data_IF_992614698326
#
_entry.id   IF_992614698326
#
_cell.length_a   1.000
_cell.length_b   1.000
_cell.length_c   1.000
_cell.angle_alpha   90.00
_cell.angle_beta   90.00
_cell.angle_gamma   90.00
#
_symmetry.space_group_name_H-M   'P 1'
#
loop_
_entity.id
_entity.type
_entity.pdbx_description
1 polymer ?
#
# COMPACT_ATOMS: atom_id res chain seq x y z
N UNK A 1 24.02 -1.24 -26.15
CA UNK A 1 24.72 -0.73 -27.59
C UNK A 1 23.31 0.83 -27.60
N UNK A 2 23.35 1.84 -27.80
CA UNK A 2 23.14 3.08 -28.07
C UNK A 2 22.12 3.69 -27.44
N UNK A 3 22.42 4.31 -26.23
CA UNK A 3 21.65 5.58 -26.28
C UNK A 3 21.12 6.76 -27.27
N UNK A 4 19.69 6.75 -27.30
CA UNK A 4 19.57 7.77 -27.97
C UNK A 4 19.27 9.40 -27.12
N UNK A 5 19.63 10.78 -26.78
CA UNK A 5 19.18 11.27 -26.23
C UNK A 5 18.04 12.45 -26.94
N UNK A 6 17.00 12.69 -27.21
CA UNK A 6 17.12 13.52 -27.71
C UNK A 6 16.24 15.04 -26.93
N UNK A 7 17.14 15.91 -27.93
CA UNK A 7 16.80 17.47 -26.95
C UNK A 7 15.81 18.18 -27.61
N UNK A 8 14.60 18.45 -26.81
CA UNK A 8 13.61 19.20 -27.52
C UNK A 8 13.83 20.56 -27.24
N UNK A 9 14.49 21.59 -28.40
CA UNK A 9 14.01 22.80 -28.88
C UNK A 9 12.87 23.64 -28.50
N UNK A 10 12.62 24.49 -27.39
CA UNK A 10 11.66 25.53 -27.67
C UNK A 10 12.30 26.57 -28.54
N UNK A 11 11.44 26.80 -29.56
CA UNK A 11 10.83 28.18 -30.32
C UNK A 11 9.49 29.01 -29.90
N UNK A 12 9.84 29.92 -29.08
CA UNK A 12 9.17 31.00 -28.87
C UNK A 12 8.41 32.09 -29.81
N UNK A 13 6.78 31.86 -29.61
CA UNK A 13 6.56 32.70 -31.10
C UNK A 13 5.43 33.67 -30.30
N UNK A 14 5.52 35.23 -30.06
CA UNK A 14 4.97 36.01 -29.04
C UNK A 14 3.85 36.59 -30.25
N UNK A 15 2.28 36.41 -29.56
CA UNK A 15 1.29 36.71 -30.81
C UNK A 15 0.55 38.32 -29.33
N UNK A 16 0.81 38.87 -30.17
CA UNK A 16 -0.03 40.46 -29.60
C UNK A 16 -1.45 40.53 -29.76
N UNK A 17 -2.33 39.73 -28.58
CA UNK A 17 -3.90 40.21 -29.00
C UNK A 17 -4.61 40.77 -28.23
N UNK A 18 -5.23 42.21 -28.54
CA UNK A 18 -6.08 43.06 -28.10
C UNK A 18 -6.99 42.76 -26.79
N UNK A 19 -6.92 42.90 -25.71
CA UNK A 19 -8.41 42.75 -24.99
C UNK A 19 -9.23 43.27 -25.28
N UNK A 20 -10.61 42.57 -25.40
CA UNK A 20 -12.26 43.13 -25.27
C UNK A 20 -12.90 43.08 -24.08
N UNK A 21 -12.71 43.55 -22.98
CA UNK A 21 -13.77 44.12 -21.82
C UNK A 21 -15.11 42.57 -21.75
N UNK A 22 -15.40 41.84 -21.37
CA UNK A 22 -16.43 41.29 -20.83
C UNK A 22 -17.20 41.64 -19.52
N UNK A 23 -18.00 41.71 -19.29
CA UNK A 23 -18.67 42.50 -17.88
C UNK A 23 -18.73 41.59 -16.90
N UNK A 24 -18.17 41.44 -15.83
CA UNK A 24 -18.60 41.02 -14.75
C UNK A 24 -18.95 39.76 -14.45
N UNK A 25 -18.04 38.91 -14.01
CA UNK A 25 -17.58 37.52 -13.34
C UNK A 25 -18.28 38.17 -11.42
N UNK A 26 -19.07 37.50 -10.73
CA UNK A 26 -18.96 38.06 -9.73
C UNK A 26 -17.54 37.15 -8.74
N UNK A 27 -17.42 37.56 -7.52
CA UNK A 27 -15.96 37.55 -7.11
C UNK A 27 -16.26 35.97 -6.65
N UNK A 28 -14.72 34.96 -6.89
CA UNK A 28 -14.92 33.75 -5.84
C UNK A 28 -15.16 33.26 -4.94
N UNK A 29 -16.00 32.69 -4.08
CA UNK A 29 -16.15 32.50 -2.52
C UNK A 29 -13.90 32.43 -2.11
N UNK A 30 -14.26 33.45 -1.19
CA UNK A 30 -12.52 33.39 -0.45
C UNK A 30 -12.26 31.87 -0.47
N UNK A 31 -10.86 31.80 -0.30
CA UNK A 31 -10.47 30.14 0.29
C UNK A 31 -11.04 29.75 1.66
N UNK A 32 -10.95 28.12 1.95
CA UNK A 32 -11.52 28.14 3.33
C UNK A 32 -10.66 28.62 4.43
N UNK A 33 -10.92 29.03 5.22
CA UNK A 33 -9.61 29.28 6.35
C UNK A 33 -9.37 28.26 6.62
N UNK A 34 -8.10 28.21 7.25
CA UNK A 34 -7.06 27.30 8.13
C UNK A 34 -7.76 26.81 9.39
N UNK A 35 -8.14 25.89 8.86
CA UNK A 35 -8.64 24.78 10.60
C UNK A 35 -9.91 23.66 10.23
N UNK A 36 -10.38 23.43 9.28
CA UNK A 36 -11.66 22.67 9.19
C UNK A 36 -11.36 21.56 7.83
N UNK A 37 -10.96 20.42 8.06
CA UNK A 37 -11.51 19.24 7.29
C UNK A 37 -12.66 19.08 6.78
N UNK A 38 -13.32 18.73 5.38
CA UNK A 38 -14.67 18.96 5.32
C UNK A 38 -15.16 17.94 5.94
N UNK A 39 -16.37 17.69 5.79
CA UNK A 39 -17.09 16.59 6.91
C UNK A 39 -17.19 15.29 5.52
N UNK A 40 -16.38 14.25 6.39
CA UNK A 40 -16.51 12.91 5.80
C UNK A 40 -17.99 12.51 5.19
N UNK A 41 -18.09 12.20 4.11
CA UNK A 41 -19.31 11.76 3.58
C UNK A 41 -19.45 10.21 4.31
N UNK A 42 -20.79 10.27 4.78
CA UNK A 42 -21.66 9.40 5.64
C UNK A 42 -21.60 8.10 4.89
N UNK A 43 -21.33 8.05 3.70
CA UNK A 43 -21.62 6.76 2.78
C UNK A 43 -20.18 6.82 2.13
N UNK A 44 -19.45 7.11 2.73
CA UNK A 44 -17.77 7.18 2.20
C UNK A 44 -17.16 5.58 2.15
N UNK A 45 -16.28 5.18 1.92
CA UNK A 45 -15.56 3.94 2.35
C UNK A 45 -15.43 4.09 3.59
N UNK A 46 -14.32 5.10 3.99
CA UNK A 46 -13.82 5.56 5.13
C UNK A 46 -14.87 5.04 6.17
N UNK A 47 -16.23 6.00 6.32
CA UNK A 47 -17.20 6.22 7.22
C UNK A 47 -17.76 5.04 7.63
N UNK A 48 -18.23 3.87 6.55
CA UNK A 48 -18.60 2.57 6.03
C UNK A 48 -17.91 1.93 7.13
N UNK A 49 -16.52 1.85 6.60
CA UNK A 49 -15.20 0.98 7.23
C UNK A 49 -15.10 0.85 8.71
N UNK A 50 -15.41 2.56 9.32
CA UNK A 50 -15.23 2.52 10.71
C UNK A 50 -16.44 2.58 11.64
N UNK A 51 -17.91 2.23 10.91
CA UNK A 51 -18.91 1.46 11.31
C UNK A 51 -18.50 -0.27 12.20
N UNK A 52 -17.68 -0.40 11.63
CA UNK A 52 -17.38 -1.96 11.18
C UNK A 52 -16.31 -2.31 12.20
N UNK A 53 -15.58 -1.54 12.14
CA UNK A 53 -14.15 -1.30 13.18
C UNK A 53 -12.95 -1.85 11.80
N UNK A 54 -13.46 -1.88 10.81
CA UNK A 54 -12.38 -1.99 9.37
C UNK A 54 -11.80 -0.75 9.05
N UNK A 55 -10.05 -1.06 8.78
CA UNK A 55 -9.92 0.33 8.09
C UNK A 55 -9.69 -0.20 6.87
N UNK A 56 -10.16 1.12 5.98
CA UNK A 56 -10.16 1.25 4.24
C UNK A 56 -8.91 2.20 3.79
N UNK A 57 -8.32 1.28 3.62
CA UNK A 57 -7.01 2.18 3.24
C UNK A 57 -6.80 2.63 1.93
N UNK A 58 -5.07 3.69 1.14
CA UNK A 58 -4.83 3.52 0.05
C UNK A 58 -3.25 3.56 0.19
N UNK A 59 -2.84 3.12 -0.99
CA UNK A 59 -1.34 3.64 -1.12
C UNK A 59 -1.75 5.13 -1.94
N UNK A 60 -0.49 5.82 -1.20
CA UNK A 60 -0.53 7.27 -1.65
C UNK A 60 0.74 7.93 -2.74
N UNK A 61 0.33 8.48 -3.79
CA UNK A 61 1.24 9.27 -4.41
C UNK A 61 1.77 10.33 -3.96
N UNK A 62 2.42 10.71 -3.35
CA UNK A 62 2.87 12.09 -2.86
C UNK A 62 2.84 13.02 -3.38
N UNK A 63 3.20 12.89 -4.70
CA UNK A 63 3.63 14.48 -5.14
C UNK A 63 2.28 14.81 -5.70
N UNK A 64 0.94 13.99 -5.93
CA UNK A 64 -0.41 14.39 -6.07
C UNK A 64 -0.82 14.99 -4.83
N UNK A 65 -0.62 14.46 -4.03
CA UNK A 65 -1.16 15.33 -2.37
C UNK A 65 -0.78 16.78 -2.63
N UNK A 66 -2.07 18.01 -2.56
CA UNK A 66 -2.05 19.20 -2.84
C UNK A 66 -1.42 19.87 -4.03
N UNK A 67 -1.04 19.22 -4.85
CA UNK A 67 -0.93 19.58 -6.20
C UNK A 67 -2.47 19.18 -6.88
N UNK A 68 -3.08 18.06 -6.74
CA UNK A 68 -3.87 17.28 -7.39
C UNK A 68 -5.20 17.59 -6.71
N UNK A 69 -6.43 19.03 -6.48
CA UNK A 69 -7.32 18.78 -5.29
C UNK A 69 -8.01 17.59 -5.39
N UNK A 70 -8.42 17.18 -6.60
CA UNK A 70 -9.58 15.86 -6.55
C UNK A 70 -8.76 14.51 -5.90
N UNK A 71 -7.41 14.40 -6.38
CA UNK A 71 -6.54 13.17 -5.98
C UNK A 71 -6.88 13.56 -4.09
N UNK A 72 -6.34 14.79 -3.71
CA UNK A 72 -6.07 15.18 -2.33
C UNK A 72 -7.77 15.15 -1.52
N UNK A 73 -8.91 15.49 -2.21
CA UNK A 73 -10.03 15.46 -2.01
C UNK A 73 -10.48 13.92 -1.49
N UNK A 74 -10.16 12.83 -2.39
CA UNK A 74 -10.51 11.59 -2.52
C UNK A 74 -9.96 11.03 -1.28
N UNK A 75 -8.68 10.94 -1.14
CA UNK A 75 -7.80 10.81 -0.32
C UNK A 75 -8.31 11.08 0.97
N UNK A 76 -8.71 11.78 1.82
CA UNK A 76 -8.86 12.50 3.03
C UNK A 76 -10.33 12.01 2.60
N UNK A 77 -11.33 11.69 2.33
CA UNK A 77 -12.88 11.53 2.36
C UNK A 77 -13.17 9.85 2.49
N UNK A 78 -12.09 9.34 1.41
CA UNK A 78 -12.72 7.99 1.37
C UNK A 78 -11.83 6.83 1.74
N UNK A 79 -11.04 7.33 2.95
CA UNK A 79 -9.69 6.40 3.29
C UNK A 79 -9.61 6.66 4.93
N UNK A 80 -9.29 5.88 5.83
CA UNK A 80 -9.25 6.05 6.83
C UNK A 80 -8.00 5.41 7.45
N UNK A 81 -7.41 4.80 6.48
CA UNK A 81 -5.63 5.00 6.51
C UNK A 81 -4.85 5.26 5.23
N UNK A 82 -3.88 5.58 5.14
CA UNK A 82 -3.03 5.63 3.92
C UNK A 82 -1.24 4.96 4.47
N UNK A 83 -0.82 4.64 2.88
CA UNK A 83 0.74 4.29 2.94
C UNK A 83 1.16 4.75 1.75
N UNK A 84 2.09 5.24 2.50
CA UNK A 84 3.26 6.02 1.19
C UNK A 84 3.89 4.48 0.24
N UNK A 85 3.64 4.57 -0.75
CA UNK A 85 3.42 3.76 -2.16
C UNK A 85 5.27 4.05 -2.22
N UNK A 86 6.37 5.04 -2.16
CA UNK A 86 7.38 5.29 -2.10
C UNK A 86 8.33 5.82 -1.54
N UNK A 87 7.54 6.87 -0.89
CA UNK A 87 8.35 8.14 0.16
C UNK A 87 8.98 7.21 1.30
N UNK A 88 8.64 5.99 1.65
CA UNK A 88 9.06 5.44 3.05
C UNK A 88 10.29 4.41 2.51
N UNK A 89 10.21 3.91 1.40
CA UNK A 89 11.23 2.79 0.75
C UNK A 89 12.80 3.41 0.78
N UNK A 90 13.66 2.34 1.70
CA UNK A 90 14.96 2.99 2.15
C UNK A 90 15.52 3.73 0.73
N UNK A 91 15.51 3.60 -0.68
CA UNK A 91 16.09 4.51 -1.62
C UNK A 91 16.08 5.63 -1.90
N UNK A 92 14.74 6.46 -0.81
CA UNK A 92 14.38 7.90 -1.25
C UNK A 92 14.58 8.24 -0.09
N UNK A 93 14.29 7.62 1.01
CA UNK A 93 14.67 7.63 2.71
C UNK A 93 15.86 8.01 3.06
N UNK A 94 16.86 7.30 2.48
CA UNK A 94 18.63 7.65 2.85
C UNK A 94 19.48 7.70 1.08
N UNK A 95 19.17 8.50 0.13
CA UNK A 95 19.90 8.25 -0.94
C UNK A 95 21.10 8.19 -0.94
N UNK A 96 21.73 8.73 0.32
CA UNK A 96 23.09 8.88 0.52
C UNK A 96 23.44 8.21 1.91
N UNK A 97 24.19 7.27 1.71
CA UNK A 97 24.93 7.04 3.44
C UNK A 97 24.62 7.89 4.30
N UNK A 98 23.85 7.73 5.58
CA UNK A 98 23.86 8.22 6.50
C UNK A 98 23.36 10.09 6.62
N UNK A 99 23.35 9.92 5.20
CA UNK A 99 21.57 11.17 4.81
C UNK A 99 20.90 10.82 4.33
N UNK A 100 19.39 11.44 5.30
CA UNK A 100 18.37 11.05 5.53
C UNK A 100 17.54 12.35 4.77
N UNK A 101 16.62 11.83 3.77
CA UNK A 101 15.09 13.06 3.81
C UNK A 101 14.13 12.16 3.65
N UNK A 102 13.36 13.30 4.98
CA UNK A 102 12.05 12.68 5.46
C UNK A 102 11.20 13.75 4.99
N UNK A 103 11.69 14.70 3.92
CA UNK A 103 10.34 15.35 3.75
C UNK A 103 9.25 14.93 3.25
N UNK A 104 9.48 14.32 2.07
CA UNK A 104 7.82 13.84 1.51
C UNK A 104 7.20 12.98 2.59
N UNK A 105 7.83 11.77 3.00
CA UNK A 105 6.73 10.87 4.13
C UNK A 105 6.74 11.81 5.15
N UNK A 106 7.11 12.79 5.72
CA UNK A 106 7.00 14.05 6.78
C UNK A 106 5.61 14.71 6.25
N UNK A 107 5.63 15.39 5.02
CA UNK A 107 3.99 15.56 4.13
C UNK A 107 3.13 14.57 4.38
N UNK A 108 3.05 13.52 4.19
CA UNK A 108 2.14 12.23 4.17
C UNK A 108 1.57 12.24 5.44
N UNK A 109 2.60 12.38 6.30
CA UNK A 109 2.35 12.18 8.11
C UNK A 109 1.48 13.08 8.33
N UNK A 110 1.69 14.44 8.04
CA UNK A 110 1.07 16.10 8.39
C UNK A 110 -0.08 15.78 7.89
N UNK A 111 -0.13 15.20 6.83
CA UNK A 111 -1.61 15.08 6.31
C UNK A 111 -2.39 14.20 6.24
N UNK A 112 -2.03 12.83 6.76
CA UNK A 112 -3.12 11.83 7.18
C UNK A 112 -3.32 12.34 9.14
N UNK A 113 -2.89 13.21 9.67
CA UNK A 113 -2.67 13.59 11.01
C UNK A 113 -3.76 14.64 11.24
N UNK A 114 -3.93 15.57 9.99
CA UNK A 114 -4.98 16.72 9.73
C UNK A 114 -6.38 16.37 8.93
N UNK A 115 -5.88 14.71 8.98
CA UNK A 115 -7.40 14.18 8.46
C UNK A 115 -7.75 13.01 9.63
N UNK A 116 -7.39 13.03 10.50
CA UNK A 116 -7.32 11.49 11.45
C UNK A 116 -7.31 10.92 10.92
N UNK A 117 -6.83 10.25 9.80
CA UNK A 117 -6.35 9.27 9.16
C UNK A 117 -5.18 8.48 9.82
N UNK A 118 -5.10 7.05 10.09
CA UNK A 118 -3.76 6.12 10.83
C UNK A 118 -2.73 6.13 9.31
N UNK A 119 -1.76 5.71 9.73
CA UNK A 119 -0.69 5.70 8.69
C UNK A 119 -0.02 3.93 8.76
N UNK A 120 0.40 3.81 7.01
CA UNK A 120 0.99 2.01 7.55
C UNK A 120 2.19 2.56 7.09
N UNK A 121 3.70 2.39 8.06
CA UNK A 121 4.84 2.67 7.10
C UNK A 121 5.09 1.16 6.38
N UNK A 122 5.67 1.57 5.06
CA UNK A 122 6.00 0.65 3.83
C UNK A 122 7.04 0.98 3.24
N UNK A 123 8.46 0.57 3.41
CA UNK A 123 8.81 -0.82 3.98
C UNK A 123 10.25 -0.60 4.54
N UNK A 124 10.88 -1.49 5.87
CA UNK A 124 11.99 -0.97 6.43
C UNK A 124 12.31 -2.30 6.18
N UNK A 125 12.37 -3.11 5.81
CA UNK A 125 13.61 -4.25 5.36
C UNK A 125 12.87 -4.96 3.59
N UNK A 126 13.25 -4.78 2.51
CA UNK A 126 12.78 -4.94 0.99
C UNK A 126 13.76 -5.36 0.25
N UNK A 127 14.36 -5.94 -0.81
CA UNK A 127 14.95 -6.48 -1.72
C UNK A 127 14.95 -5.45 -2.79
N UNK A 128 14.08 -4.83 -3.04
CA UNK A 128 13.53 -3.69 -4.29
C UNK A 128 14.07 -2.33 -3.55
N UNK A 129 14.29 -1.11 -4.49
CA UNK A 129 14.35 0.34 -4.47
C UNK A 129 15.02 0.65 -2.71
N UNK A 130 16.56 -0.30 -2.45
CA UNK A 130 17.63 -0.28 -1.95
C UNK A 130 18.43 1.30 -2.89
N UNK A 131 19.24 2.00 -2.06
CA UNK A 131 19.95 2.95 -2.84
C UNK A 131 21.27 2.28 -3.31
N UNK A 132 21.88 2.62 -4.05
CA UNK A 132 23.09 2.52 -5.08
C UNK A 132 24.49 2.22 -3.81
N UNK A 133 24.13 3.00 -3.14
CA UNK A 133 25.27 2.41 -2.41
C UNK A 133 25.48 1.34 -1.45
N UNK A 134 23.98 0.98 -1.49
CA UNK A 134 23.58 -0.12 -0.48
C UNK A 134 23.66 -1.63 -1.13
N UNK A 135 23.11 -1.50 -2.53
CA UNK A 135 23.11 -2.64 -3.63
C UNK A 135 22.01 -1.82 -4.17
N UNK A 136 22.46 -2.20 -5.79
CA UNK A 136 21.85 -2.04 -6.83
C UNK A 136 20.92 -3.12 -7.65
N UNK A 137 20.92 -4.44 -7.19
CA UNK A 137 20.18 -5.71 -7.55
C UNK A 137 18.98 -6.28 -6.42
N UNK A 138 19.50 -5.44 -4.90
CA UNK A 138 19.02 -6.14 -3.82
C UNK A 138 19.90 -8.01 -3.56
N UNK A 139 20.34 -8.00 -4.56
CA UNK A 139 21.30 -9.31 -3.83
C UNK A 139 22.90 -9.74 -4.04
N UNK A 140 22.98 -8.30 -4.29
CA UNK A 140 24.63 -8.22 -4.62
C UNK A 140 24.98 -6.74 -3.82
N UNK A 141 26.07 -6.71 -2.69
CA UNK A 141 26.68 -5.49 -1.82
C UNK A 141 27.84 -5.53 -2.02
N UNK A 142 28.61 -4.49 -2.06
CA UNK A 142 30.68 -4.73 -1.99
C UNK A 142 30.69 -4.36 -0.68
N UNK A 143 29.66 -4.37 0.35
CA UNK A 143 29.81 -3.99 1.85
C UNK A 143 30.29 -5.38 2.54
N UNK A 144 30.60 -5.92 3.53
CA UNK A 144 30.85 -7.02 4.06
C UNK A 144 29.48 -7.52 5.26
N UNK A 145 29.32 -8.66 5.45
CA UNK A 145 28.04 -9.05 6.18
C UNK A 145 28.22 -8.18 7.74
N UNK A 146 29.25 -7.97 8.31
CA UNK A 146 28.98 -7.39 9.33
C UNK A 146 28.50 -5.35 9.15
N UNK A 147 28.75 -5.13 8.30
CA UNK A 147 28.58 -3.70 7.61
C UNK A 147 26.74 -3.52 7.33
N UNK A 148 26.71 -4.97 6.51
CA UNK A 148 25.68 -4.96 6.14
C UNK A 148 24.71 -5.09 7.57
N UNK A 149 24.68 -6.21 8.15
CA UNK A 149 23.92 -6.06 9.68
C UNK A 149 23.96 -4.11 10.51
N UNK A 150 25.02 -3.81 10.37
CA UNK A 150 24.80 -2.37 11.26
C UNK A 150 24.28 -1.54 10.24
N UNK A 151 24.22 -1.60 8.80
CA UNK A 151 23.37 -0.73 8.77
C UNK A 151 21.72 -0.93 8.39
N UNK A 152 21.78 -2.22 8.57
CA UNK A 152 20.00 -2.61 7.93
C UNK A 152 19.55 -2.24 9.78
N UNK A 153 20.39 -2.39 11.10
CA UNK A 153 19.83 -2.14 12.12
C UNK A 153 19.57 -1.12 12.47
N UNK A 154 20.84 -0.07 11.96
CA UNK A 154 20.71 1.53 11.75
C UNK A 154 19.60 2.20 11.29
N UNK A 155 19.25 1.90 10.15
CA UNK A 155 17.98 2.07 9.34
C UNK A 155 16.78 2.16 9.68
N UNK A 156 16.69 0.88 10.49
CA UNK A 156 15.62 0.11 11.13
C UNK A 156 14.89 1.32 12.43
N UNK A 157 16.02 1.25 13.04
CA UNK A 157 16.17 2.39 14.55
C UNK A 157 15.79 3.80 13.96
N UNK A 158 16.72 4.13 12.82
CA UNK A 158 16.11 5.32 12.62
C UNK A 158 15.43 5.70 12.08
N UNK A 159 14.86 5.05 11.03
CA UNK A 159 13.15 5.10 10.27
C UNK A 159 12.36 5.10 11.61
N UNK A 160 12.44 4.27 12.26
CA UNK A 160 11.00 3.57 13.25
C UNK A 160 11.10 4.99 14.26
N UNK A 161 12.24 5.27 14.73
CA UNK A 161 12.18 6.63 15.75
C UNK A 161 11.53 7.73 15.70
N UNK A 162 12.28 8.11 14.22
CA UNK A 162 11.95 9.44 13.48
C UNK A 162 10.06 9.72 13.62
N UNK A 163 9.70 8.41 12.94
CA UNK A 163 7.68 8.07 13.07
C UNK A 163 7.55 8.03 13.74
N UNK A 164 8.37 7.78 15.19
CA UNK A 164 7.76 7.18 16.91
C UNK A 164 5.95 7.32 16.88
N UNK A 165 5.49 6.90 16.80
CA UNK A 165 3.73 7.21 17.22
C UNK A 165 3.25 7.74 16.40
N UNK A 166 3.59 8.09 15.18
CA UNK A 166 2.85 8.44 14.10
C UNK A 166 2.29 7.10 12.96
N UNK A 167 3.30 6.17 13.21
CA UNK A 167 2.91 4.89 12.48
C UNK A 167 1.97 4.27 13.17
N UNK A 168 0.94 3.61 12.68
CA UNK A 168 -0.13 2.43 13.27
C UNK A 168 0.56 1.12 12.89
N UNK A 169 0.91 0.57 11.68
CA UNK A 169 1.23 -0.28 11.50
C UNK A 169 2.57 -0.20 10.50
N UNK A 170 3.56 -1.01 10.65
CA UNK A 170 4.98 -1.00 9.57
C UNK A 170 4.77 -2.67 9.52
N UNK A 171 5.33 -2.43 7.62
CA UNK A 171 5.51 -3.85 7.04
C UNK A 171 7.29 -3.98 7.37
N UNK A 172 7.34 -5.05 8.43
CA UNK A 172 8.89 -4.79 9.04
C UNK A 172 9.82 -5.53 7.50
N UNK A 173 9.55 -6.71 7.36
CA UNK A 173 9.84 -7.55 6.17
C UNK A 173 8.67 -7.24 4.98
N UNK A 174 9.01 -7.19 3.94
CA UNK A 174 8.36 -7.53 2.34
C UNK A 174 8.86 -8.52 1.71
N UNK A 175 8.07 -9.67 1.12
CA UNK A 175 8.31 -10.54 0.23
C UNK A 175 9.97 -11.10 0.55
N UNK A 176 10.20 -11.67 1.51
CA UNK A 176 10.99 -12.35 2.06
C UNK A 176 11.40 -13.71 1.23
N UNK A 177 10.42 -14.36 0.75
CA UNK A 177 10.21 -15.37 -0.23
C UNK A 177 9.61 -15.20 -1.58
N UNK A 178 9.99 -16.69 -2.10
CA UNK A 178 9.68 -16.61 -3.78
C UNK A 178 8.58 -17.20 -4.10
N UNK A 179 8.38 -17.65 -5.33
CA UNK A 179 6.96 -17.89 -5.70
C UNK A 179 6.98 -19.49 -5.19
N UNK A 180 8.19 -20.22 -5.62
CA UNK A 180 8.16 -21.64 -4.72
C UNK A 180 8.27 -22.16 -3.49
N UNK A 181 8.18 -20.79 -2.56
CA UNK A 181 8.37 -20.79 -1.56
C UNK A 181 9.77 -21.35 -0.46
N UNK A 182 10.55 -20.66 -1.63
CA UNK A 182 12.31 -20.83 -0.90
C UNK A 182 12.92 -19.13 -0.67
N UNK A 183 13.54 -19.04 0.45
CA UNK A 183 13.60 -17.89 0.95
C UNK A 183 14.70 -16.96 -0.49
N UNK A 184 14.21 -15.97 -0.55
CA UNK A 184 15.07 -14.92 -1.64
C UNK A 184 16.19 -14.96 -0.48
N UNK A 185 17.95 -15.17 -1.61
CA UNK A 185 18.88 -15.05 -1.23
C UNK A 185 19.00 -13.59 -1.17
N UNK A 186 18.47 -12.54 -0.77
CA UNK A 186 18.74 -11.52 -0.72
C UNK A 186 20.24 -11.02 -0.18
N UNK A 187 20.71 -9.92 -0.15
CA UNK A 187 21.76 -9.75 1.03
C UNK A 187 21.81 -9.45 2.21
N UNK A 188 20.38 -9.48 2.77
CA UNK A 188 20.17 -9.53 4.02
C UNK A 188 20.31 -11.26 4.38
N UNK A 189 19.52 -11.84 3.56
CA UNK A 189 19.59 -13.27 3.64
C UNK A 189 21.29 -13.85 3.25
N UNK A 190 22.06 -13.44 2.98
CA UNK A 190 23.29 -13.92 2.68
C UNK A 190 24.60 -13.46 3.65
N UNK A 191 24.25 -11.88 4.33
CA UNK A 191 25.01 -11.59 5.92
C UNK A 191 24.29 -12.69 6.71
N UNK A 192 23.57 -12.82 7.21
CA UNK A 192 23.01 -13.64 7.99
C UNK A 192 23.10 -15.17 7.91
N UNK A 193 23.48 -15.89 6.35
CA UNK A 193 23.73 -17.43 6.42
C UNK A 193 21.89 -17.73 6.86
N UNK A 194 20.93 -17.18 6.34
CA UNK A 194 19.56 -17.22 6.37
C UNK A 194 18.72 -16.24 7.04
N UNK A 195 17.44 -17.07 7.45
CA UNK A 195 16.20 -15.95 7.57
C UNK A 195 16.46 -15.19 9.00
N UNK A 196 17.12 -15.64 9.42
CA UNK A 196 17.74 -15.10 11.10
C UNK A 196 17.35 -13.53 10.90
N UNK A 197 17.53 -12.17 9.93
CA UNK A 197 17.65 -11.14 9.54
C UNK A 197 15.80 -10.40 9.97
N UNK A 198 15.06 -11.58 9.46
CA UNK A 198 13.92 -11.08 9.97
C UNK A 198 13.56 -11.30 11.27
N UNK A 199 14.17 -12.34 12.14
CA UNK A 199 13.57 -12.00 13.18
C UNK A 199 14.30 -10.91 14.02
N UNK A 200 15.61 -10.12 13.85
CA UNK A 200 16.22 -8.77 14.45
C UNK A 200 15.54 -8.22 13.83
N UNK A 201 15.49 -7.62 12.74
CA UNK A 201 14.30 -6.58 12.13
C UNK A 201 13.42 -6.32 13.06
N UNK A 202 12.27 -7.15 13.49
CA UNK A 202 11.22 -7.30 14.10
C UNK A 202 11.26 -6.68 15.67
N UNK A 203 12.38 -7.12 16.33
CA UNK A 203 13.41 -6.49 17.35
C UNK A 203 13.41 -5.59 17.56
N UNK A 204 14.36 -5.05 16.49
CA UNK A 204 15.00 -3.59 16.38
C UNK A 204 13.72 -2.34 16.24
N UNK A 205 12.69 -3.37 15.22
CA UNK A 205 11.44 -1.91 14.98
C UNK A 205 10.59 -2.03 16.45
N UNK A 206 10.63 -3.41 17.19
CA UNK A 206 9.40 -2.78 18.53
C UNK A 206 10.64 -2.20 19.57
N UNK A 207 11.83 -2.53 19.76
CA UNK A 207 12.67 -1.79 20.09
C UNK A 207 12.21 -0.40 19.89
N UNK A 208 12.30 0.18 18.86
CA UNK A 208 12.32 1.66 18.71
C UNK A 208 11.26 2.52 18.92
N UNK A 209 9.74 1.68 18.55
CA UNK A 209 8.64 1.90 18.84
C UNK A 209 7.79 0.54 19.22
N UNK A 210 7.70 0.82 20.32
CA UNK A 210 7.22 -0.91 20.71
C UNK A 210 5.34 -1.07 20.82
N UNK A 211 4.75 0.25 20.07
CA UNK A 211 3.38 0.70 20.03
C UNK A 211 2.67 0.53 18.65
N UNK A 212 3.61 0.44 17.81
CA UNK A 212 3.18 0.11 16.27
C UNK A 212 3.20 -1.40 16.38
N UNK A 213 1.90 -1.79 14.89
CA UNK A 213 1.71 -2.70 14.94
C UNK A 213 3.12 -3.37 13.89
N UNK A 214 3.36 -4.87 13.91
CA UNK A 214 4.57 -5.11 13.57
C UNK A 214 4.36 -6.47 12.33
N UNK A 215 4.13 -6.20 10.80
CA UNK A 215 3.83 -7.15 9.78
C UNK A 215 4.79 -7.84 9.34
N UNK A 216 4.57 -8.56 8.70
CA UNK A 216 5.00 -9.45 7.40
C UNK A 216 4.51 -9.27 6.30
N UNK A 217 4.98 -8.60 5.26
CA UNK A 217 4.17 -8.74 4.10
C UNK A 217 4.54 -9.33 2.93
N UNK A 218 3.26 -9.98 2.39
CA UNK A 218 4.05 -10.65 0.60
C UNK A 218 2.71 -10.80 0.14
N UNK A 219 3.01 -11.25 -1.68
CA UNK A 219 2.27 -11.56 -2.53
C UNK A 219 1.61 -13.14 -2.41
N UNK A 220 1.03 -12.95 -3.33
CA UNK A 220 0.49 -14.94 -3.56
C UNK A 220 0.66 -15.32 -2.31
N UNK A 221 0.13 -14.63 -0.88
CA UNK A 221 -0.80 -15.36 -0.10
C UNK A 221 -1.88 -15.72 -0.01
N UNK A 222 -2.86 -15.06 -1.34
CA UNK A 222 -4.22 -14.96 -1.50
C UNK A 222 -4.75 -16.52 -1.45
N UNK A 223 -4.10 -17.79 -1.82
CA UNK A 223 -4.15 -18.94 -2.02
C UNK A 223 -3.25 -19.98 -1.20
N UNK A 224 -4.17 -21.19 -1.20
CA UNK A 224 -3.18 -22.35 -0.59
C UNK A 224 -2.04 -22.81 -1.36
N UNK A 225 -0.48 -22.61 -1.43
CA UNK A 225 0.25 -22.90 -2.69
C UNK A 225 1.79 -22.85 -1.53
N UNK A 226 2.93 -23.44 -2.18
CA UNK A 226 4.00 -23.17 -1.82
C UNK A 226 4.63 -22.29 -1.04
N UNK A 227 4.19 -21.28 -1.42
CA UNK A 227 5.08 -19.36 -1.08
C UNK A 227 3.82 -19.36 0.54
N UNK A 228 2.70 -19.29 0.13
CA UNK A 228 1.96 -18.95 1.48
C UNK A 228 1.63 -20.20 2.73
N UNK A 229 2.36 -21.11 2.45
CA UNK A 229 2.55 -22.47 3.52
C UNK A 229 3.76 -22.18 3.65
N UNK A 230 5.16 -21.62 3.03
CA UNK A 230 6.36 -21.77 4.09
C UNK A 230 6.55 -20.49 4.67
N UNK A 231 5.74 -18.92 4.33
CA UNK A 231 4.98 -18.03 4.91
C UNK A 231 4.78 -18.77 6.37
N UNK A 232 4.06 -18.99 6.42
CA UNK A 232 3.13 -19.95 7.59
C UNK A 232 3.82 -20.74 8.37
N UNK A 233 4.78 -21.87 7.92
CA UNK A 233 5.48 -22.12 9.03
C UNK A 233 6.62 -21.21 9.34
N UNK A 234 7.57 -20.68 8.70
CA UNK A 234 7.83 -19.46 9.17
C UNK A 234 7.55 -18.49 10.39
N UNK A 235 6.66 -17.78 9.69
CA UNK A 235 6.10 -17.18 10.50
C UNK A 235 5.46 -17.69 12.18
N UNK A 236 4.72 -19.40 12.40
CA UNK A 236 5.02 -20.21 13.15
C UNK A 236 5.76 -20.22 14.53
N UNK A 237 6.87 -20.30 13.42
CA UNK A 237 8.45 -20.47 13.66
C UNK A 237 9.23 -19.12 14.80
N UNK A 238 8.83 -18.02 13.99
CA UNK A 238 8.48 -16.34 14.36
C UNK A 238 7.57 -16.41 15.94
N UNK A 239 6.97 -16.73 16.15
CA UNK A 239 5.48 -16.59 17.27
C UNK A 239 6.44 -17.84 18.06
N UNK A 240 6.85 -18.72 18.11
CA UNK A 240 7.34 -19.86 18.94
C UNK A 240 8.55 -19.32 19.32
N UNK A 241 9.49 -18.69 18.84
CA UNK A 241 10.76 -17.37 19.48
C UNK A 241 10.93 -16.21 20.07
N UNK A 242 8.94 -16.17 20.15
CA UNK A 242 8.72 -14.99 20.94
C UNK A 242 9.42 -13.23 19.84
N UNK A 243 9.19 -13.46 18.37
CA UNK A 243 9.75 -12.70 17.76
C UNK A 243 8.01 -11.71 17.73
N UNK A 244 8.28 -10.30 18.35
CA UNK A 244 7.36 -9.59 18.30
C UNK A 244 6.77 -8.98 17.09
N UNK A 245 6.43 -9.92 16.40
CA UNK A 245 5.41 -10.37 15.19
C UNK A 245 4.08 -10.18 15.43
N UNK A 246 3.59 -8.97 15.07
CA UNK A 246 1.76 -8.72 15.11
C UNK A 246 0.72 -8.88 14.32
N UNK A 247 1.37 -9.23 12.79
CA UNK A 247 0.43 -9.86 11.71
C UNK A 247 1.44 -10.09 10.23
N UNK A 248 0.45 -10.21 9.68
CA UNK A 248 0.41 -10.73 8.30
C UNK A 248 0.03 -10.15 7.07
N UNK A 249 1.05 -9.21 6.36
CA UNK A 249 -0.06 -8.62 5.11
C UNK A 249 -0.15 -9.74 4.12
N UNK A 250 -1.42 -9.59 3.02
CA UNK A 250 -1.63 -10.08 2.12
C UNK A 250 -1.68 -9.07 1.26
N UNK A 251 -0.55 -9.29 0.11
CA UNK A 251 -0.85 -7.67 -0.86
C UNK A 251 -1.94 -8.00 -1.68
N UNK A 252 -2.71 -8.85 -2.32
CA UNK A 252 -3.78 -9.09 -3.02
C UNK A 252 -3.31 -8.43 -4.28
N UNK A 253 -2.42 -8.37 -4.83
CA UNK A 253 -2.29 -8.02 -5.82
C UNK A 253 -3.30 -9.02 -7.66
N UNK A 254 -4.53 -9.06 -7.13
CA UNK A 254 -5.63 -9.99 -8.44
C UNK A 254 -5.34 -9.63 -9.59
N UNK A 255 -5.63 -10.81 -10.26
CA UNK A 255 -5.78 -10.97 -11.70
C UNK A 255 -6.83 -11.89 -12.42
N UNK A 256 -7.76 -11.57 -13.23
CA UNK A 256 -8.94 -11.94 -13.72
C UNK A 256 -8.99 -13.19 -14.49
N UNK A 257 -7.54 -13.26 -14.35
CA UNK A 257 -7.13 -14.85 -15.30
C UNK A 257 -7.17 -15.74 -14.36
N UNK A 258 -6.47 -16.03 -12.92
CA UNK A 258 -6.14 -17.05 -11.78
C UNK A 258 -7.30 -16.43 -10.67
N UNK A 259 -7.77 -17.57 -10.26
CA UNK A 259 -8.30 -17.79 -9.08
C UNK A 259 -7.87 -18.03 -7.97
N UNK A 260 -8.68 -17.29 -6.58
CA UNK A 260 -7.74 -16.92 -5.23
C UNK A 260 -9.57 -17.51 -4.49
N UNK A 261 -9.45 -18.86 -4.44
CA UNK A 261 -10.61 -19.69 -3.72
C UNK A 261 -10.22 -19.60 -2.52
N UNK A 262 -8.83 -19.45 -2.03
CA UNK A 262 -8.54 -19.90 -0.24
C UNK A 262 -8.05 -19.03 0.59
N UNK A 263 -8.72 -17.63 -0.28
CA UNK A 263 -8.26 -16.30 0.52
C UNK A 263 -8.80 -16.27 2.31
N UNK A 264 -10.10 -16.21 2.07
CA UNK A 264 -10.60 -16.41 3.46
C UNK A 264 -9.68 -17.34 4.47
N UNK A 265 -10.04 -18.79 3.71
CA UNK A 265 -9.34 -19.85 5.00
C UNK A 265 -7.86 -19.47 5.09
N UNK A 266 -7.09 -18.84 4.06
CA UNK A 266 -5.87 -18.47 4.55
C UNK A 266 -5.36 -17.30 5.49
N UNK A 267 -6.01 -16.33 5.43
CA UNK A 267 -6.60 -15.24 6.03
C UNK A 267 -6.55 -15.53 7.85
N UNK A 268 -7.58 -16.74 7.60
CA UNK A 268 -8.06 -17.72 8.89
C UNK A 268 -7.02 -18.18 9.50
N UNK A 269 -6.13 -18.98 9.08
CA UNK A 269 -5.42 -19.48 9.43
C UNK A 269 -4.41 -18.88 9.96
N UNK A 270 -3.71 -17.85 9.16
CA UNK A 270 -3.01 -16.93 10.21
C UNK A 270 -3.30 -16.37 11.48
N UNK A 271 -4.51 -15.67 10.89
CA UNK A 271 -4.88 -15.15 12.38
C UNK A 271 -5.30 -16.83 13.76
N UNK A 272 -5.19 -17.88 13.48
CA UNK A 272 -5.28 -19.02 14.13
C UNK A 272 -4.04 -19.08 15.03
N UNK A 273 -3.04 -18.49 14.55
CA UNK A 273 -1.61 -18.25 15.26
C UNK A 273 -1.47 -16.97 16.47
N UNK A 274 -2.92 -16.30 16.34
CA UNK A 274 -2.82 -15.43 17.39
C UNK A 274 -2.65 -13.64 16.63
N UNK A 275 -2.27 -13.57 15.60
CA UNK A 275 -1.94 -12.51 14.38
C UNK A 275 -3.15 -11.84 14.01
N UNK A 276 -3.24 -10.70 13.54
CA UNK A 276 -3.28 -9.86 13.29
C UNK A 276 -3.43 -10.38 11.32
N UNK A 277 -4.31 -9.70 11.11
CA UNK A 277 -4.01 -10.26 9.40
C UNK A 277 -4.61 -8.86 8.30
N UNK A 278 -4.17 -8.15 7.17
CA UNK A 278 -4.87 -7.25 6.16
C UNK A 278 -4.84 -7.41 5.15
N UNK A 279 -5.32 -7.39 4.00
CA UNK A 279 -5.13 -6.54 2.49
C UNK A 279 -4.44 -5.44 2.57
N UNK A 280 -3.18 -5.54 1.87
CA UNK A 280 -2.42 -4.58 2.28
C UNK A 280 -1.86 -3.35 0.41
N UNK A 281 -2.64 -4.30 -0.61
CA UNK A 281 -1.81 -3.54 -1.55
C UNK A 281 -3.41 -4.07 -2.79
N UNK A 282 -3.96 -3.94 -2.74
CA UNK A 282 -5.36 -4.51 -3.48
C UNK A 282 -5.53 -3.82 -4.37
N UNK A 283 -5.52 -4.21 -5.79
CA UNK A 283 -5.90 -4.19 -7.07
C UNK A 283 -6.04 -5.51 -7.61
N UNK A 284 -6.96 -5.53 -8.96
CA UNK A 284 -7.45 -6.16 -9.79
C UNK A 284 -7.33 -5.71 -11.32
N UNK A 285 -6.36 -6.47 -11.71
CA UNK A 285 -5.57 -6.23 -13.02
C UNK A 285 -6.79 -7.34 -14.18
N UNK A 286 -6.82 -6.48 -15.11
CA UNK A 286 -6.96 -7.26 -16.18
C UNK A 286 -6.13 -7.10 -17.89
N UNK A 287 -6.81 -7.61 -18.68
CA UNK A 287 -6.18 -7.40 -20.14
C UNK A 287 -6.74 -6.08 -20.75
N UNK A 288 -5.72 -4.95 -21.08
CA UNK A 288 -6.35 -3.77 -21.37
C UNK A 288 -5.52 -3.67 -23.22
N UNK A 289 -6.26 -2.73 -24.27
CA UNK A 289 -5.65 -2.34 -24.94
C UNK A 289 -4.38 -1.65 -24.82
N UNK A 290 -3.56 -1.90 -25.80
CA UNK A 290 -1.96 -1.12 -25.70
C UNK A 290 -2.13 0.54 -25.50
N UNK A 291 -1.10 1.06 -25.12
CA UNK A 291 -0.76 2.80 -25.06
C UNK A 291 -1.46 3.27 -26.19
N UNK A 292 -1.97 4.77 -26.03
CA UNK A 292 -2.44 5.25 -25.03
C UNK A 292 -3.59 4.79 -23.95
N UNK A 293 -4.37 3.55 -24.59
CA UNK A 293 -5.84 3.29 -23.85
C UNK A 293 -5.74 2.09 -23.17
N UNK A 294 -4.54 2.40 -22.08
CA UNK A 294 -3.98 1.04 -21.08
C UNK A 294 -5.30 1.10 -19.95
N UNK A 295 -6.14 1.69 -20.14
CA UNK A 295 -6.83 1.46 -18.79
C UNK A 295 -8.38 1.25 -18.89
N UNK A 296 -8.12 0.69 -20.79
CA UNK A 296 -9.91 0.06 -21.61
C UNK A 296 -9.42 -1.22 -21.70
N UNK A 297 -10.07 -1.58 -20.77
CA UNK A 297 -10.45 -3.29 -20.80
C UNK A 297 -10.32 -3.94 -22.60
N UNK A 298 -10.10 -4.84 -23.26
CA UNK A 298 -9.95 -5.96 -23.85
C UNK A 298 -11.24 -6.43 -24.48
N UNK A 299 -11.89 -6.77 -22.91
CA UNK A 299 -12.79 -7.36 -22.80
C UNK A 299 -14.00 -6.89 -21.89
N UNK A 300 -14.82 -6.10 -22.60
CA UNK A 300 -16.03 -5.36 -21.78
C UNK A 300 -16.82 -6.09 -20.70
N UNK A 301 -16.36 -7.34 -20.85
CA UNK A 301 -17.16 -8.43 -19.61
C UNK A 301 -16.16 -8.91 -18.42
N UNK A 302 -14.46 -8.16 -18.91
CA UNK A 302 -13.71 -7.83 -17.66
C UNK A 302 -14.09 -7.21 -16.22
N UNK A 303 -15.40 -6.36 -16.83
CA UNK A 303 -15.26 -5.31 -15.26
C UNK A 303 -16.31 -6.19 -14.62
N UNK A 304 -17.34 -7.19 -14.83
CA UNK A 304 -17.84 -8.01 -14.15
C UNK A 304 -16.86 -9.11 -13.19
N UNK A 305 -15.60 -9.68 -13.96
CA UNK A 305 -14.81 -10.20 -13.23
C UNK A 305 -14.28 -9.78 -12.15
N UNK A 306 -13.73 -8.45 -12.21
CA UNK A 306 -12.98 -7.33 -11.37
C UNK A 306 -13.96 -7.16 -10.67
N UNK A 307 -15.41 -6.82 -10.50
CA UNK A 307 -16.35 -6.23 -9.45
C UNK A 307 -16.68 -7.93 -8.59
N UNK A 308 -16.57 -9.30 -9.44
CA UNK A 308 -16.47 -9.87 -8.45
C UNK A 308 -15.02 -10.03 -7.50
N UNK A 309 -14.12 -10.08 -7.87
CA UNK A 309 -12.84 -10.16 -7.00
C UNK A 309 -12.72 -9.19 -6.28
N UNK A 310 -13.40 -8.14 -6.72
CA UNK A 310 -13.10 -6.85 -5.20
C UNK A 310 -13.93 -7.64 -4.25
N UNK A 311 -15.03 -7.69 -4.81
CA UNK A 311 -15.97 -8.10 -3.53
C UNK A 311 -15.59 -9.45 -2.53
N UNK A 312 -15.41 -10.21 -3.36
CA UNK A 312 -14.63 -11.62 -2.65
C UNK A 312 -13.26 -11.37 -2.03
N UNK A 313 -12.54 -10.63 -2.55
CA UNK A 313 -11.48 -9.91 -1.35
C UNK A 313 -11.81 -9.48 -0.55
N UNK A 314 -12.75 -8.41 -0.28
CA UNK A 314 -13.54 -7.43 0.87
C UNK A 314 -13.91 -8.38 1.75
N UNK A 315 -14.83 -9.11 1.26
CA UNK A 315 -15.87 -10.77 1.71
C UNK A 315 -14.74 -11.52 2.46
N UNK A 316 -14.14 -11.84 2.23
CA UNK A 316 -12.76 -12.82 2.84
C UNK A 316 -12.25 -12.29 4.49
N UNK A 317 -11.75 -10.74 3.96
CA UNK A 317 -11.01 -9.64 4.89
C UNK A 317 -12.43 -9.18 6.49
N UNK A 318 -13.46 -9.41 5.44
CA UNK A 318 -14.81 -8.98 6.38
C UNK A 318 -15.47 -10.22 7.85
N UNK A 319 -15.26 -11.85 6.63
CA UNK A 319 -15.71 -13.01 7.29
C UNK A 319 -14.51 -13.36 8.30
N UNK A 320 -13.45 -12.69 8.16
CA UNK A 320 -12.05 -12.97 9.13
C UNK A 320 -12.11 -12.02 10.40
N UNK A 321 -12.15 -12.59 11.59
CA UNK A 321 -12.52 -10.88 12.98
C UNK A 321 -11.50 -10.20 12.61
N UNK A 322 -10.03 -10.77 12.57
CA UNK A 322 -8.49 -10.61 13.06
C UNK A 322 -8.08 -9.54 11.44
N UNK A 323 -8.65 -9.97 10.56
CA UNK A 323 -8.59 -9.02 9.47
C UNK A 323 -8.31 -7.20 9.93
N UNK A 324 -8.15 -6.58 9.52
CA UNK A 324 -7.84 -5.42 10.27
C UNK A 324 -7.95 -3.98 9.10
N UNK A 325 -7.66 -4.09 8.09
CA UNK A 325 -7.44 -3.31 6.97
C UNK A 325 -7.55 -4.03 6.08
N UNK A 326 -8.17 -3.09 4.56
CA UNK A 326 -8.61 -3.68 3.39
C UNK A 326 -7.79 -1.99 2.82
N UNK A 327 -6.77 -2.61 2.23
CA UNK A 327 -5.87 -0.99 1.39
C UNK A 327 -6.15 -1.95 -0.47
N UNK A 328 -6.87 -0.68 -1.12
CA UNK A 328 -6.25 -0.82 -2.37
C UNK A 328 -4.50 -0.15 -2.43
N UNK A 329 -3.98 -0.83 -3.66
CA UNK A 329 -2.72 -0.13 -3.83
C UNK A 329 -2.77 1.02 -5.13
N UNK A 330 -2.77 1.97 -4.20
CA UNK A 330 -3.55 3.65 -5.22
C UNK A 330 -5.12 3.62 -5.49
N UNK A 331 -6.31 4.45 -6.22
CA UNK A 331 -6.54 4.45 -5.90
C UNK A 331 -7.38 4.95 -7.53
N UNK A 332 -6.79 5.54 -8.08
CA UNK A 332 -6.73 6.09 -9.54
C UNK A 332 -6.37 5.41 -10.32
N UNK A 333 -6.68 4.85 -12.14
CA UNK A 333 -6.16 4.09 -12.97
C UNK A 333 -5.02 5.11 -13.59
N UNK A 334 -4.68 5.81 -13.48
CA UNK A 334 -3.97 7.07 -14.01
C UNK A 334 -2.67 7.17 -13.39
N UNK A 335 -2.54 6.33 -11.58
CA UNK A 335 -1.38 6.39 -11.01
C UNK A 335 -1.20 4.82 -10.52
N UNK A 336 -1.93 3.76 -11.03
CA UNK A 336 -1.64 2.27 -10.80
C UNK A 336 0.07 2.11 -11.86
N UNK A 337 0.70 1.34 -11.03
CA UNK A 337 1.72 0.72 -11.23
C UNK A 337 1.57 -0.09 -12.40
N UNK A 338 0.90 -0.84 -12.38
CA UNK A 338 0.15 -2.27 -13.47
C UNK A 338 0.50 -1.94 -15.11
N UNK A 339 -0.13 -0.80 -15.56
CA UNK A 339 0.97 -0.76 -16.89
C UNK A 339 2.11 -0.44 -17.40
N UNK A 340 2.86 -0.07 -16.14
CA UNK A 340 4.21 0.17 -16.32
C UNK A 340 4.90 -1.39 -16.57
N UNK A 341 4.16 -2.00 -15.37
CA UNK A 341 5.25 -3.62 -14.92
C UNK A 341 4.36 -4.57 -16.04
N UNK A 342 3.05 -4.82 -16.51
CA UNK A 342 2.61 -5.85 -17.39
C UNK A 342 2.35 -4.83 -18.60
N UNK A 343 3.63 -4.81 -19.04
CA UNK A 343 3.08 -4.03 -20.59
C UNK A 343 3.08 -4.94 -21.86
N UNK A 344 3.87 -6.38 -21.54
CA UNK A 344 3.42 -7.48 -22.67
C UNK A 344 2.56 -8.65 -22.22
N UNK A 345 1.96 -9.13 -22.16
CA UNK A 345 0.52 -8.89 -22.75
C UNK A 345 0.15 -7.09 -21.64
N UNK A 346 -0.42 -6.21 -22.53
CA UNK A 346 -1.10 -4.86 -21.64
C UNK A 346 -1.93 -5.08 -20.74
N UNK A 347 -1.52 -4.93 -19.31
CA UNK A 347 -2.53 -5.12 -18.43
C UNK A 347 -3.02 -3.83 -17.58
N UNK A 348 -4.33 -3.38 -17.08
CA UNK A 348 -4.09 -2.15 -16.18
C UNK A 348 -5.96 -2.59 -16.04
N UNK A 349 -6.31 -0.94 -15.54
CA UNK A 349 -8.10 -0.59 -15.25
C UNK A 349 -7.78 -1.42 -13.64
N UNK A 350 -6.79 -1.31 -12.74
CA UNK A 350 -7.00 -2.26 -11.70
C UNK A 350 -7.44 -1.73 -10.48
N UNK A 351 -7.97 -0.31 -10.31
CA UNK A 351 -8.24 0.27 -9.39
C UNK A 351 -9.78 0.76 -9.59
N UNK A 352 -10.39 0.99 -8.07
CA UNK A 352 -11.74 1.73 -7.91
C UNK A 352 -12.11 3.53 -8.72
N UNK A 353 -11.15 3.86 -9.32
CA UNK A 353 -11.76 5.18 -9.95
C UNK A 353 -11.15 5.08 -11.41
N UNK A 354 -11.44 5.53 -12.42
CA UNK A 354 -11.18 5.58 -13.54
C UNK A 354 -9.63 6.69 -13.92
N UNK A 355 -9.48 6.98 -14.82
CA UNK A 355 -8.41 7.83 -15.13
C UNK A 355 -8.66 9.37 -15.03
N UNK A 356 -9.96 9.84 -15.30
CA UNK A 356 -10.61 11.25 -14.50
C UNK A 356 -10.75 11.32 -13.16
N UNK A 357 -10.47 10.49 -12.31
CA UNK A 357 -10.64 10.23 -10.82
C UNK A 357 -12.30 10.11 -10.68
N UNK A 358 -13.50 9.32 -11.40
CA UNK A 358 -14.46 9.12 -11.18
C UNK A 358 -14.43 7.31 -11.04
N UNK A 359 -15.20 7.12 -9.64
CA UNK A 359 -15.80 6.13 -9.30
C UNK A 359 -16.28 5.36 -10.58
N UNK A 360 -15.29 3.80 -10.22
CA UNK A 360 -15.64 3.10 -11.32
C UNK A 360 -16.93 1.93 -10.57
N UNK A 361 -17.47 0.78 -11.50
CA UNK A 361 -18.84 0.35 -10.76
C UNK A 361 -17.92 -1.08 -9.20
N UNK A 362 -16.42 -0.90 -9.57
CA UNK A 362 -15.85 -1.47 -8.76
C UNK A 362 -15.87 -0.96 -7.11
N UNK A 363 -15.76 0.30 -7.36
CA UNK A 363 -16.44 0.84 -6.14
C UNK A 363 -17.20 0.93 -5.72
N UNK A 364 -18.43 0.96 -6.30
CA UNK A 364 -19.91 0.65 -6.03
C UNK A 364 -19.94 -0.64 -5.18
N UNK A 365 -19.93 -1.63 -5.78
CA UNK A 365 -19.80 -2.95 -5.35
C UNK A 365 -18.94 -2.68 -3.37
N UNK A 366 -17.57 -2.49 -3.74
CA UNK A 366 -16.97 -2.21 -2.42
C UNK A 366 -17.78 -1.32 -1.55
N UNK A 367 -18.56 -0.48 -1.88
CA UNK A 367 -18.94 0.59 -1.13
C UNK A 367 -20.78 -0.21 -0.78
N UNK A 368 -21.54 -1.03 -1.26
CA UNK A 368 -22.30 -1.91 -1.04
C UNK A 368 -22.45 -3.11 -0.09
N UNK A 369 -20.81 -3.53 -0.15
CA UNK A 369 -20.74 -4.77 0.54
C UNK A 369 -20.31 -4.01 1.87
N UNK A 370 -19.54 -2.98 2.14
CA UNK A 370 -19.34 -2.36 3.68
C UNK A 370 -20.72 -1.91 3.90
N UNK A 371 -21.50 -1.68 3.07
CA UNK A 371 -23.06 -0.83 3.59
C UNK A 371 -23.72 -1.76 4.44
N UNK A 372 -24.03 -3.05 3.61
CA UNK A 372 -24.34 -4.25 4.07
C UNK A 372 -23.92 -4.60 5.22
N UNK A 373 -22.83 -4.68 5.53
CA UNK A 373 -22.09 -4.90 6.73
C UNK A 373 -21.83 -4.84 7.73
N UNK A 374 -22.09 -2.97 7.81
CA UNK A 374 -22.18 -2.29 8.56
C UNK A 374 -23.92 -2.30 9.25
N UNK A 375 -24.62 -2.33 8.53
CA UNK A 375 -26.68 -2.92 8.45
C UNK A 375 -26.61 -4.11 8.94
N UNK A 376 -25.78 -5.07 9.18
CA UNK A 376 -26.00 -6.42 9.90
C UNK A 376 -25.59 -6.38 11.33
N UNK A 377 -27.11 -6.87 12.10
CA UNK A 377 -26.53 -6.52 13.78
C UNK A 377 -25.11 -7.44 13.70
N UNK A 378 -24.72 -6.96 14.99
CA UNK A 378 -23.41 -7.26 15.44
C UNK A 378 -23.84 -8.58 16.46
N UNK A 379 -23.37 -9.93 15.34
CA UNK A 379 -23.34 -11.01 16.21
C UNK A 379 -22.74 -10.97 17.95
N UNK A 380 -23.70 -10.71 18.73
CA UNK A 380 -22.88 -10.60 20.47
C UNK A 380 -22.59 -12.23 20.56
N UNK A 381 -21.44 -12.05 20.30
CA UNK A 381 -20.27 -13.33 21.16
C UNK A 381 -19.81 -12.88 22.03
N UNK A 382 -19.95 -12.38 23.32
CA UNK A 382 -20.22 -12.40 24.87
C UNK A 382 -18.87 -12.50 24.66
N UNK A 383 -18.41 -11.40 24.72
CA UNK A 383 -16.42 -11.24 25.17
C UNK A 383 -15.98 -10.04 25.60
N UNK A 384 -15.74 -9.83 27.06
CA UNK A 384 -15.22 -8.54 27.99
C UNK A 384 -15.10 -7.15 26.91
N UNK A 385 -15.66 -6.00 27.29
CA UNK A 385 -15.13 -5.01 26.25
C UNK A 385 -13.77 -4.48 26.11
N UNK A 386 -13.83 -4.33 25.05
CA UNK A 386 -12.22 -3.65 24.36
C UNK A 386 -12.23 -2.27 25.19
N UNK A 387 -10.68 -1.97 26.29
CA UNK A 387 -10.63 -1.03 25.96
C UNK A 387 -10.36 0.49 24.83
#
# INVERSE_FOLDING_TARGET
MGLVSATVLLSGAALTGSASAEPGAAPAPPPPGPGHSAPVPADSLRALGDRIGLRIGTAVNTDELGSNAEYTRITAEQFSSVTPENVMKWQLVEPNRGTYDWAAADRLVSFAKKNKQLVRGHTLVWHNQLPTWLSSDGFTTTLSNNEVKAVLKKHIQDQVKHFKGDIWQWDVVNEAFDDDGKPRETIWYKAWGGLGYIADAFRWAHEADPKALLFYNDYNLEFTGPKSNAVYDFVKTLKAQRVPIDGVGFQGHLDTQYGFPDLQNNLQRFADLGLKVAETEVDVRTFTEAAPNVNTPTNPLAVYAQESYWSRALKACLAVRECISFTPWGFGDTYSWIPGWFADPQEGAALLYDADLKPKSQYYVIQQDLALAAGAPRRDGGGPGRP
#
